data_IF_924362345539
#
_entry.id   IF_924362345539
#
_cell.length_a   1.000
_cell.length_b   1.000
_cell.length_c   1.000
_cell.angle_alpha   90.00
_cell.angle_beta   90.00
_cell.angle_gamma   90.00
#
_symmetry.space_group_name_H-M   'P 1'
#
loop_
_entity.id
_entity.type
_entity.pdbx_description
1 polymer ?
#
# COMPACT_ATOMS: atom_id res chain seq x y z
N UNK A 1 44.37 -43.71 11.28
CA UNK A 1 44.75 -44.69 12.41
C UNK A 1 43.40 -44.44 12.82
N UNK A 2 42.70 -45.49 12.02
CA UNK A 2 42.34 -46.58 11.37
C UNK A 2 41.80 -47.30 12.84
N UNK A 3 40.60 -48.43 13.72
CA UNK A 3 40.41 -49.14 13.18
C UNK A 3 38.75 -49.54 13.46
N UNK A 4 38.48 -50.59 12.51
CA UNK A 4 37.67 -51.60 12.31
C UNK A 4 36.39 -52.02 13.58
N UNK A 5 35.08 -51.95 12.74
CA UNK A 5 34.55 -53.00 12.48
C UNK A 5 34.75 -54.39 13.09
N UNK A 6 33.07 -54.58 13.46
CA UNK A 6 32.67 -55.91 13.50
C UNK A 6 31.57 -55.66 13.26
N UNK A 7 30.87 -56.58 11.87
CA UNK A 7 29.89 -57.29 12.19
C UNK A 7 29.67 -58.27 13.10
N UNK A 8 27.75 -58.58 13.31
CA UNK A 8 27.62 -59.30 13.37
C UNK A 8 25.78 -59.70 13.24
N UNK A 9 25.24 -61.23 12.71
CA UNK A 9 23.93 -61.92 12.26
C UNK A 9 23.27 -61.07 11.71
N UNK A 10 23.26 -61.83 10.09
CA UNK A 10 22.38 -62.41 9.35
C UNK A 10 20.83 -63.25 10.28
N UNK A 11 19.80 -62.47 10.32
CA UNK A 11 18.98 -63.33 10.36
C UNK A 11 17.70 -63.34 9.62
N UNK A 12 17.36 -63.90 8.26
CA UNK A 12 16.87 -63.66 7.39
C UNK A 12 15.63 -64.37 7.49
N UNK A 13 14.48 -64.26 8.11
CA UNK A 13 12.68 -64.80 8.16
C UNK A 13 12.26 -64.30 6.87
N UNK A 14 11.77 -65.36 6.04
CA UNK A 14 10.64 -65.32 4.72
C UNK A 14 9.53 -65.08 5.23
N UNK A 15 8.81 -64.17 5.32
CA UNK A 15 7.01 -64.04 5.26
C UNK A 15 6.52 -63.76 4.09
N UNK A 16 6.29 -64.60 3.39
CA UNK A 16 5.19 -64.33 2.33
C UNK A 16 3.88 -63.97 2.91
N UNK A 17 3.62 -63.01 2.23
CA UNK A 17 1.39 -62.38 2.61
C UNK A 17 0.96 -61.89 1.19
N UNK A 18 0.74 -62.87 0.69
CA UNK A 18 -0.17 -61.91 -0.32
C UNK A 18 -0.84 -61.39 -0.19
N UNK A 19 -1.11 -59.62 -0.95
CA UNK A 19 -1.44 -58.42 -0.24
C UNK A 19 -2.09 -57.90 -1.47
N UNK A 20 -3.57 -58.01 -1.77
CA UNK A 20 -3.98 -56.99 -2.90
C UNK A 20 -3.52 -56.00 -3.96
N UNK A 21 -3.87 -56.42 -5.00
CA UNK A 21 -3.61 -54.91 -5.97
C UNK A 21 -4.55 -53.75 -5.52
N UNK A 22 -3.51 -52.65 -5.61
CA UNK A 22 -3.82 -51.27 -5.84
C UNK A 22 -3.09 -50.17 -6.82
N UNK A 23 -3.11 -50.25 -7.40
CA UNK A 23 -2.91 -49.37 -8.21
C UNK A 23 -3.67 -48.21 -7.98
N UNK A 24 -3.85 -47.53 -7.44
CA UNK A 24 -4.15 -46.10 -7.41
C UNK A 24 -3.37 -45.41 -8.26
N UNK A 25 -3.99 -44.97 -9.65
CA UNK A 25 -3.35 -44.19 -10.33
C UNK A 25 -3.63 -42.65 -9.72
N UNK A 26 -2.99 -42.32 -8.96
CA UNK A 26 -2.58 -40.96 -8.83
C UNK A 26 -2.21 -39.86 -10.30
N UNK A 27 -4.00 -39.75 -10.74
CA UNK A 27 -3.55 -38.54 -11.74
C UNK A 27 -3.22 -37.11 -10.85
N UNK A 28 -1.50 -37.06 -11.61
CA UNK A 28 -1.19 -35.52 -11.52
C UNK A 28 -2.00 -34.57 -12.61
N UNK A 29 -3.31 -33.96 -11.77
CA UNK A 29 -3.46 -33.03 -12.99
C UNK A 29 -2.77 -31.57 -12.68
N UNK A 30 -1.72 -31.53 -13.37
CA UNK A 30 -1.08 -30.06 -13.22
C UNK A 30 -2.59 -29.08 -13.32
N UNK A 31 -2.86 -28.37 -12.37
CA UNK A 31 -3.80 -27.60 -12.35
C UNK A 31 -2.76 -26.25 -13.08
N UNK A 32 -2.70 -26.02 -14.34
CA UNK A 32 -2.35 -24.49 -14.75
C UNK A 32 -3.71 -23.45 -13.96
N UNK A 33 -2.76 -22.83 -13.08
CA UNK A 33 -3.46 -21.61 -12.60
C UNK A 33 -3.14 -20.83 -13.49
N UNK A 34 -4.68 -20.29 -14.45
CA UNK A 34 -5.10 -19.22 -14.96
C UNK A 34 -5.14 -17.98 -13.75
N UNK A 35 -4.20 -16.99 -14.22
CA UNK A 35 -4.52 -15.90 -13.20
C UNK A 35 -5.83 -15.47 -13.03
N UNK A 36 -6.36 -15.94 -12.16
CA UNK A 36 -8.28 -15.75 -11.91
C UNK A 36 -7.90 -14.20 -11.90
N UNK A 37 -7.90 -13.14 -12.18
CA UNK A 37 -8.43 -11.77 -11.98
C UNK A 37 -9.82 -12.38 -10.93
N UNK A 38 -9.08 -11.90 -9.78
CA UNK A 38 -10.30 -12.13 -8.89
C UNK A 38 -10.88 -10.76 -8.32
N UNK A 39 -11.65 -10.86 -8.76
CA UNK A 39 -12.90 -9.85 -8.31
C UNK A 39 -13.27 -10.00 -6.96
N UNK A 40 -12.48 -9.55 -5.99
CA UNK A 40 -13.01 -10.14 -4.80
C UNK A 40 -13.59 -8.71 -4.37
N UNK A 41 -14.71 -9.17 -4.35
CA UNK A 41 -15.85 -8.32 -3.84
C UNK A 41 -15.39 -7.50 -2.37
N UNK A 42 -16.11 -6.15 -2.44
CA UNK A 42 -16.77 -5.37 -1.95
C UNK A 42 -16.59 -5.96 -0.26
N UNK A 43 -15.49 -5.79 0.31
CA UNK A 43 -15.96 -5.76 1.72
C UNK A 43 -16.04 -4.40 2.60
N UNK A 44 -17.14 -4.41 2.22
CA UNK A 44 -17.80 -3.62 2.97
C UNK A 44 -17.10 -2.42 3.81
N UNK A 45 -16.78 -0.97 3.01
CA UNK A 45 -15.89 -0.33 3.88
C UNK A 45 -16.66 1.05 4.44
N UNK A 46 -17.48 0.12 5.29
CA UNK A 46 -18.82 1.36 5.85
C UNK A 46 -17.98 2.15 7.28
N UNK A 47 -16.96 2.46 7.46
CA UNK A 47 -16.44 3.49 8.31
C UNK A 47 -15.59 4.14 7.42
N UNK A 48 -15.22 4.23 6.04
CA UNK A 48 -14.13 5.19 5.28
C UNK A 48 -15.01 6.47 5.06
N UNK A 49 -14.50 7.67 5.96
CA UNK A 49 -14.52 9.37 5.68
C UNK A 49 -14.38 9.03 4.57
N UNK A 50 -15.44 9.49 3.76
CA UNK A 50 -15.64 10.16 2.31
C UNK A 50 -14.65 10.44 1.81
N UNK A 51 -13.30 9.86 0.56
CA UNK A 51 -12.51 10.43 0.47
C UNK A 51 -12.83 11.57 -0.97
N UNK A 52 -12.22 12.47 -0.70
CA UNK A 52 -12.70 13.75 -1.51
C UNK A 52 -12.62 13.63 -3.47
N UNK A 53 -12.83 13.66 -4.35
CA UNK A 53 -12.50 13.43 -5.47
C UNK A 53 -11.83 14.45 -5.65
N UNK A 54 -11.70 15.59 -5.07
CA UNK A 54 -10.45 17.19 -5.11
C UNK A 54 -10.99 17.59 -3.36
N UNK A 55 -9.44 18.21 -3.37
CA UNK A 55 -9.16 18.71 -2.11
C UNK A 55 -8.60 20.06 -2.49
N UNK A 56 -8.31 21.27 -1.89
CA UNK A 56 -7.62 21.98 -2.15
C UNK A 56 -7.24 22.17 -0.63
N UNK A 57 -5.93 22.47 -0.43
CA UNK A 57 -5.16 22.34 1.05
C UNK A 57 -3.94 23.74 1.30
N UNK A 58 -4.08 24.77 1.77
CA UNK A 58 -3.55 25.48 2.25
C UNK A 58 -2.18 25.08 3.55
N UNK A 59 -1.00 25.10 3.34
CA UNK A 59 0.18 25.33 4.25
C UNK A 59 0.64 27.13 4.41
N UNK A 60 1.48 27.15 5.26
CA UNK A 60 2.12 28.40 4.90
C UNK A 60 3.11 28.53 4.30
N UNK A 61 3.61 27.48 3.41
CA UNK A 61 4.38 27.99 1.97
C UNK A 61 3.80 27.90 1.21
N UNK A 62 2.81 26.66 0.92
CA UNK A 62 1.89 26.15 -0.76
C UNK A 62 0.80 26.33 0.13
N UNK A 63 -0.10 26.66 -1.48
CA UNK A 63 -1.40 25.58 -1.98
C UNK A 63 -1.29 24.73 -2.66
N UNK A 64 -1.75 23.89 -2.29
CA UNK A 64 -1.93 21.94 -2.94
C UNK A 64 -3.46 22.12 -3.20
N UNK A 65 -3.72 21.47 -4.64
CA UNK A 65 -4.54 20.33 -5.16
C UNK A 65 -4.66 19.16 -5.18
N UNK A 66 -5.00 18.51 -4.89
CA UNK A 66 -5.00 17.08 -5.28
C UNK A 66 -5.91 16.31 -5.91
N UNK A 67 -6.38 16.00 -6.96
CA UNK A 67 -7.68 15.42 -7.93
C UNK A 67 -7.65 13.85 -8.28
N UNK A 68 -8.56 12.93 -8.02
CA UNK A 68 -8.78 11.72 -8.24
C UNK A 68 -9.19 11.86 -9.92
N UNK A 69 -8.34 10.93 -10.08
CA UNK A 69 -7.98 10.50 -12.01
C UNK A 69 -8.97 10.26 -12.49
N UNK A 70 -9.46 10.02 -13.77
CA UNK A 70 -10.59 8.66 -14.04
C UNK A 70 -9.84 7.36 -13.88
N UNK A 71 -8.41 7.04 -14.23
CA UNK A 71 -7.80 5.98 -13.71
C UNK A 71 -7.62 5.51 -12.64
N UNK A 72 -8.40 6.43 -11.31
CA UNK A 72 -8.11 5.91 -10.13
C UNK A 72 -7.30 6.48 -9.02
N UNK A 73 -6.08 6.78 -9.70
CA UNK A 73 -4.39 7.84 -8.98
C UNK A 73 -5.12 8.94 -8.58
N UNK A 74 -4.40 9.64 -7.91
CA UNK A 74 -4.46 10.97 -7.82
C UNK A 74 -3.39 12.08 -8.80
N UNK A 75 -3.40 13.07 -8.86
CA UNK A 75 -2.24 14.46 -9.44
C UNK A 75 -2.47 14.94 -8.66
N UNK A 76 -1.36 15.29 -7.92
CA UNK A 76 -0.77 16.73 -6.77
C UNK A 76 -0.42 17.52 -7.83
N UNK A 77 -0.74 18.98 -7.39
CA UNK A 77 -0.55 20.32 -7.83
C UNK A 77 -0.35 21.27 -6.93
N UNK A 78 1.16 21.89 -7.09
CA UNK A 78 1.28 22.99 -6.12
C UNK A 78 1.46 24.13 -6.28
N UNK A 79 1.07 25.59 -5.73
CA UNK A 79 2.05 26.56 -5.89
C UNK A 79 2.06 27.41 -4.64
N UNK A 80 3.06 28.53 -4.71
CA UNK A 80 2.92 29.41 -3.75
C UNK A 80 1.99 29.79 -2.49
N UNK A 81 1.82 29.47 -1.63
CA UNK A 81 0.93 29.99 -0.84
C UNK A 81 -0.02 31.07 -0.93
N UNK A 82 0.17 32.06 -1.47
CA UNK A 82 -0.29 33.34 -2.10
C UNK A 82 -0.89 33.43 -3.74
N UNK A 83 -0.11 31.87 -4.02
CA UNK A 83 -0.97 31.96 -5.55
C UNK A 83 -2.55 31.82 -5.91
N UNK A 84 -2.59 32.15 -7.30
CA UNK A 84 -4.22 31.50 -7.28
C UNK A 84 -4.01 30.54 -8.09
N UNK A 85 -5.16 29.11 -8.12
CA UNK A 85 -5.16 27.86 -8.06
C UNK A 85 -5.14 27.85 -10.08
N UNK A 86 -5.46 29.34 -10.28
CA UNK A 86 -5.91 29.31 -12.14
C UNK A 86 -4.52 29.73 -12.83
N UNK A 87 -3.32 29.88 -11.92
CA UNK A 87 -2.10 30.09 -12.50
C UNK A 87 -1.41 29.05 -12.80
N UNK A 88 -0.23 28.90 -13.15
CA UNK A 88 0.36 27.38 -13.72
C UNK A 88 0.97 27.29 -12.66
N UNK A 89 0.84 25.94 -11.95
CA UNK A 89 1.70 25.38 -10.86
C UNK A 89 3.22 25.28 -11.09
N UNK A 90 3.88 25.44 -9.77
CA UNK A 90 5.14 25.30 -9.05
C UNK A 90 5.38 23.52 -9.77
N UNK A 91 4.97 23.10 -8.99
CA UNK A 91 5.34 21.33 -9.48
C UNK A 91 3.54 20.45 -9.82
N UNK A 92 4.09 19.87 -10.67
CA UNK A 92 2.96 18.77 -10.85
C UNK A 92 3.57 17.34 -10.95
N UNK A 93 2.77 16.55 -9.90
CA UNK A 93 3.02 14.99 -9.73
C UNK A 93 1.79 14.00 -10.41
N UNK A 94 2.34 13.00 -11.34
CA UNK A 94 0.94 12.77 -11.83
C UNK A 94 0.99 11.30 -10.56
N UNK A 95 0.04 10.02 -10.95
CA UNK A 95 0.39 8.46 -10.38
C UNK A 95 0.27 8.50 -9.08
N UNK A 96 -0.30 9.42 -8.10
CA UNK A 96 -0.33 9.40 -6.86
C UNK A 96 -1.18 8.36 -6.30
N UNK A 97 -1.36 7.93 -5.14
CA UNK A 97 -1.82 6.50 -4.11
C UNK A 97 -2.74 7.24 -3.23
N UNK A 98 -3.57 6.67 -2.78
CA UNK A 98 -4.45 6.65 -1.23
C UNK A 98 -3.85 5.68 -0.81
N UNK A 99 -3.30 5.90 0.51
CA UNK A 99 -2.63 4.63 1.58
C UNK A 99 -3.19 4.76 2.83
N UNK A 100 -4.33 3.58 2.83
CA UNK A 100 -5.24 3.86 4.01
C UNK A 100 -3.87 3.11 5.37
N UNK A 101 -4.43 3.82 6.48
CA UNK A 101 -4.07 4.12 8.22
C UNK A 101 -4.84 3.45 8.55
N UNK A 102 -4.58 1.92 9.16
CA UNK A 102 -5.41 1.79 10.19
C UNK A 102 -6.87 1.48 10.09
N UNK A 103 -7.69 1.29 11.07
CA UNK A 103 -9.21 0.41 10.71
C UNK A 103 -9.84 1.59 11.13
N UNK A 104 -9.67 2.82 11.16
CA UNK A 104 -10.21 4.08 11.82
C UNK A 104 -10.95 4.78 10.59
N UNK A 105 -10.39 4.53 9.23
CA UNK A 105 -10.65 5.50 7.81
C UNK A 105 -9.62 6.41 7.68
N UNK A 106 -8.26 6.54 8.53
CA UNK A 106 -7.13 7.39 8.42
C UNK A 106 -6.90 6.97 7.21
N UNK A 107 -6.13 7.75 6.49
CA UNK A 107 -5.59 7.86 4.86
C UNK A 107 -4.22 8.80 4.64
N UNK A 108 -3.61 8.73 3.67
CA UNK A 108 -2.71 9.59 3.38
C UNK A 108 -2.86 9.62 1.38
N UNK A 109 -2.37 10.41 1.04
CA UNK A 109 -2.03 10.90 -0.38
C UNK A 109 -0.20 10.29 -0.77
N UNK A 110 0.03 9.62 -1.30
CA UNK A 110 1.31 9.40 -1.57
C UNK A 110 1.82 9.79 -2.98
N UNK A 111 2.88 10.77 -3.41
CA UNK A 111 3.37 10.28 -4.39
C UNK A 111 4.60 10.99 -4.43
N UNK A 112 5.38 10.20 -5.43
CA UNK A 112 6.51 10.13 -5.52
C UNK A 112 7.21 11.15 -6.37
N UNK A 113 8.40 12.00 -6.72
CA UNK A 113 9.35 12.70 -7.44
C UNK A 113 10.50 13.02 -7.32
N UNK A 114 11.59 12.66 -8.12
CA UNK A 114 12.91 13.06 -8.01
C UNK A 114 13.30 12.16 -7.23
N UNK A 115 12.75 11.11 -6.42
CA UNK A 115 13.46 10.29 -5.11
C UNK A 115 12.84 10.69 -3.89
N UNK A 116 11.97 11.38 -3.97
CA UNK A 116 11.28 12.29 -2.53
C UNK A 116 10.33 11.74 -2.66
N UNK A 117 9.18 11.61 -1.20
CA UNK A 117 8.07 11.03 -1.51
C UNK A 117 7.43 12.08 -0.52
N UNK A 118 5.74 12.57 -1.31
CA UNK A 118 5.57 13.38 -0.85
C UNK A 118 4.24 12.86 0.15
N UNK A 119 3.67 12.80 1.45
CA UNK A 119 2.68 12.59 1.67
C UNK A 119 2.09 13.56 2.07
N UNK A 120 0.43 13.15 1.70
CA UNK A 120 -0.37 14.38 2.63
C UNK A 120 -1.34 13.82 3.37
N UNK A 121 -1.00 13.50 4.49
CA UNK A 121 -1.79 13.03 5.66
C UNK A 121 -3.37 13.59 6.16
N UNK A 122 -4.35 12.86 6.28
CA UNK A 122 -5.57 13.43 7.07
C UNK A 122 -5.93 13.31 7.67
N UNK A 123 -6.12 13.98 9.00
CA UNK A 123 -6.03 14.24 10.42
C UNK A 123 -7.87 14.42 11.03
N UNK A 124 -8.68 13.03 10.58
CA UNK A 124 -10.11 13.37 11.38
C UNK A 124 -10.02 12.81 12.66
N UNK A 125 -9.57 12.58 13.78
CA UNK A 125 -9.46 12.37 14.61
C UNK A 125 -8.82 12.74 15.35
N UNK A 126 -8.84 13.88 15.56
CA UNK A 126 -8.10 14.61 17.22
C UNK A 126 -9.19 15.30 17.91
N UNK A 127 -9.24 14.68 19.25
CA UNK A 127 -9.76 15.09 20.20
C UNK A 127 -9.42 17.27 20.82
N UNK A 128 -8.32 17.48 19.88
CA UNK A 128 -8.31 19.16 19.70
C UNK A 128 -8.66 19.87 18.24
N UNK A 129 -10.09 20.42 18.61
CA UNK A 129 -10.34 21.37 17.45
C UNK A 129 -9.20 22.50 17.21
N UNK A 130 -8.12 22.79 17.63
CA UNK A 130 -7.04 23.13 16.86
C UNK A 130 -6.04 22.77 16.11
N UNK A 131 -6.27 21.15 15.57
CA UNK A 131 -4.93 20.29 14.93
C UNK A 131 -5.84 20.12 13.29
N UNK A 132 -4.70 20.81 12.55
CA UNK A 132 -4.95 21.58 11.15
C UNK A 132 -6.08 20.09 10.42
N UNK A 133 -6.81 20.14 9.42
CA UNK A 133 -7.29 18.82 8.68
C UNK A 133 -6.35 18.15 8.19
N UNK A 134 -5.49 18.47 7.47
CA UNK A 134 -4.56 17.84 6.83
C UNK A 134 -2.98 18.23 7.02
N UNK A 135 -2.04 17.45 6.89
CA UNK A 135 -0.55 17.60 7.37
C UNK A 135 0.31 17.33 5.83
N UNK A 136 1.10 18.03 5.17
CA UNK A 136 1.96 17.72 4.22
C UNK A 136 3.55 17.28 4.71
N UNK A 137 3.79 16.13 4.72
CA UNK A 137 4.90 15.38 4.88
C UNK A 137 6.02 15.20 3.63
N UNK A 138 7.15 16.01 3.84
CA UNK A 138 8.41 15.52 2.58
C UNK A 138 9.02 14.56 2.99
N UNK A 139 9.72 13.38 2.57
CA UNK A 139 10.45 12.70 2.98
C UNK A 139 11.88 12.57 1.55
N UNK A 140 12.91 12.29 2.17
CA UNK A 140 14.17 12.64 1.28
C UNK A 140 14.18 11.05 0.51
N UNK A 141 15.52 10.77 -0.85
CA UNK A 141 15.67 9.10 -1.00
C UNK A 141 16.20 8.33 0.22
N UNK A 142 16.65 8.66 1.41
CA UNK A 142 17.12 8.17 2.71
C UNK A 142 15.51 8.10 3.78
N UNK A 143 14.56 8.39 3.37
CA UNK A 143 13.46 8.25 3.99
C UNK A 143 13.38 9.35 5.36
N UNK A 144 14.26 9.95 5.63
CA UNK A 144 14.34 11.53 5.89
C UNK A 144 13.63 12.58 6.02
N UNK A 145 12.56 12.77 7.31
CA UNK A 145 11.23 13.98 6.92
C UNK A 145 12.36 15.13 6.79
N UNK A 146 11.94 15.99 5.57
CA UNK A 146 12.91 17.01 5.09
C UNK A 146 11.53 18.47 5.07
N UNK A 147 10.34 18.38 4.99
CA UNK A 147 9.48 19.10 5.42
C UNK A 147 8.37 18.45 6.15
N UNK A 148 7.51 19.25 6.98
CA UNK A 148 6.16 19.41 7.85
C UNK A 148 5.49 20.21 7.83
N UNK A 149 4.25 20.56 7.34
CA UNK A 149 3.56 21.42 7.61
C UNK A 149 1.84 21.06 7.77
N UNK A 150 1.98 21.42 8.57
CA UNK A 150 0.04 21.79 8.61
C UNK A 150 -0.71 22.68 7.20
N UNK A 151 -1.85 21.79 6.89
CA UNK A 151 -2.62 22.62 6.14
C UNK A 151 -4.02 22.68 6.36
N UNK A 152 -4.69 23.85 6.00
CA UNK A 152 -6.15 24.00 6.10
C UNK A 152 -6.56 24.02 4.73
N UNK A 153 -8.31 22.93 4.43
CA UNK A 153 -8.95 23.10 3.51
C UNK A 153 -9.20 24.73 2.91
N UNK A 154 -9.29 24.81 2.01
CA UNK A 154 -9.58 26.31 1.40
C UNK A 154 -10.95 25.74 0.34
N UNK A 155 -11.98 26.49 0.62
CA UNK A 155 -13.08 26.40 -0.09
C UNK A 155 -12.96 26.92 -1.49
N UNK A 156 -13.39 26.81 -2.64
CA UNK A 156 -13.12 27.42 -3.92
C UNK A 156 -14.44 28.28 -3.83
#
# INVERSE_FOLDING_TARGET
MFEQLTNNHYNMIKYFLLGAFSLAQFSFVSAKETPEFSKSNTLTYHAFQQVPKTVIIKTKKFKIRIDKQPNGKYLYQSWNASAKITAKPSMIISDGELIPDGSGGNYYFNFSNDGHSYQVWRNYLTNSAKKAPYTLVVYDSNDQEIVRQDAQIVKN
#
